data_IF_223480835606
#
_entry.id   IF_223480835606
#
_cell.length_a   1.000
_cell.length_b   1.000
_cell.length_c   1.000
_cell.angle_alpha   90.00
_cell.angle_beta   90.00
_cell.angle_gamma   90.00
#
_symmetry.space_group_name_H-M   'P 1'
#
loop_
_entity.id
_entity.type
_entity.pdbx_description
1 polymer ?
#
# COMPACT_ATOMS: atom_id res chain seq x y z
N UNK A 1 -16.49 -1.76 -15.52
CA UNK A 1 -15.35 -0.93 -16.55
C UNK A 1 -14.15 -1.35 -15.77
N UNK A 2 -12.90 -1.34 -15.79
CA UNK A 2 -11.79 -2.16 -15.23
C UNK A 2 -11.94 -2.11 -13.42
N UNK A 3 -12.05 -0.82 -13.66
CA UNK A 3 -11.86 -0.18 -12.00
C UNK A 3 -13.07 -1.05 -11.16
N UNK A 4 -14.55 -1.29 -11.35
CA UNK A 4 -15.63 -1.64 -10.87
C UNK A 4 -15.29 -3.12 -10.83
N UNK A 5 -14.86 -3.75 -11.64
CA UNK A 5 -14.21 -5.25 -11.38
C UNK A 5 -12.98 -5.59 -10.30
N UNK A 6 -12.22 -4.59 -10.17
CA UNK A 6 -11.01 -5.21 -9.78
C UNK A 6 -11.46 -4.77 -8.19
N UNK A 7 -12.83 -3.73 -7.79
CA UNK A 7 -12.99 -3.39 -6.33
C UNK A 7 -14.09 -4.08 -6.15
N UNK A 8 -14.91 -5.18 -6.79
CA UNK A 8 -15.58 -5.85 -6.76
C UNK A 8 -15.03 -7.14 -6.36
N UNK A 9 -14.06 -7.27 -7.04
CA UNK A 9 -12.93 -8.67 -6.67
C UNK A 9 -12.71 -8.57 -5.13
N UNK A 10 -11.83 -7.39 -5.31
CA UNK A 10 -11.32 -6.83 -3.48
C UNK A 10 -12.25 -6.69 -2.94
N UNK A 11 -13.16 -6.31 -2.54
CA UNK A 11 -14.72 -6.26 -1.85
C UNK A 11 -14.40 -6.91 -0.84
N UNK A 12 -14.66 -8.41 -0.98
CA UNK A 12 -14.92 -9.78 -0.92
C UNK A 12 -14.42 -9.83 0.72
N UNK A 13 -12.66 -9.50 0.23
CA UNK A 13 -11.53 -9.76 1.67
C UNK A 13 -11.50 -8.31 2.60
N UNK A 14 -12.72 -7.35 2.40
CA UNK A 14 -12.52 -6.49 3.65
C UNK A 14 -13.37 -6.84 5.06
N UNK A 15 -14.00 -7.71 4.86
CA UNK A 15 -14.45 -8.05 5.87
C UNK A 15 -13.83 -9.25 6.54
N UNK A 16 -12.87 -10.15 6.16
CA UNK A 16 -12.08 -11.14 6.24
C UNK A 16 -10.65 -10.35 6.93
N UNK A 17 -10.12 -9.31 6.29
CA UNK A 17 -9.00 -8.71 6.73
C UNK A 17 -9.36 -7.59 8.37
N UNK A 18 -11.19 -7.16 7.63
CA UNK A 18 -11.24 -6.31 9.35
C UNK A 18 -11.48 -7.15 10.59
N UNK A 19 -11.62 -9.09 10.67
CA UNK A 19 -12.04 -9.52 11.40
C UNK A 19 -10.46 -9.99 12.09
N UNK A 20 -9.80 -9.90 11.25
CA UNK A 20 -7.99 -9.99 11.92
C UNK A 20 -7.41 -9.79 12.72
N UNK A 21 -7.25 -10.90 13.39
CA UNK A 21 -6.32 -10.09 15.75
C UNK A 21 -6.13 -9.24 15.25
N UNK A 22 -4.85 -8.92 14.27
CA UNK A 22 -3.62 -7.88 14.45
C UNK A 22 -4.94 -6.35 14.03
N UNK A 23 -5.99 -6.35 13.36
CA UNK A 23 -6.30 -5.09 13.13
C UNK A 23 -8.25 -4.95 13.73
N UNK A 24 -7.84 -5.92 14.76
CA UNK A 24 -8.96 -5.89 15.72
C UNK A 24 -8.29 -5.07 17.08
N UNK A 25 -7.21 -5.83 17.24
CA UNK A 25 -6.01 -4.96 18.10
C UNK A 25 -5.86 -3.21 17.67
N UNK A 26 -5.83 -3.06 16.61
CA UNK A 26 -5.35 -1.60 16.11
C UNK A 26 -7.38 -0.86 16.68
N UNK A 27 -8.34 -1.94 15.86
CA UNK A 27 -9.86 -1.10 16.58
C UNK A 27 -9.63 -1.06 17.92
N UNK A 28 -9.40 -1.98 18.82
CA UNK A 28 -9.57 -2.22 20.20
C UNK A 28 -8.48 -1.25 20.74
N UNK A 29 -7.26 -0.56 20.41
CA UNK A 29 -6.33 0.38 20.76
C UNK A 29 -5.41 -0.40 21.41
N UNK A 30 -4.99 -1.84 21.47
CA UNK A 30 -4.70 -2.61 22.30
C UNK A 30 -3.56 -3.83 21.68
N UNK A 31 -2.27 -3.87 21.36
CA UNK A 31 -1.44 -4.93 20.81
C UNK A 31 -0.11 -5.36 21.28
N UNK A 32 0.10 -6.16 21.60
CA UNK A 32 1.48 -6.68 21.76
C UNK A 32 2.59 -5.83 21.47
N UNK A 33 3.24 -5.72 22.09
CA UNK A 33 4.55 -4.78 21.68
C UNK A 33 5.39 -5.63 20.46
N UNK A 34 5.60 -6.81 20.75
CA UNK A 34 6.10 -7.61 19.73
C UNK A 34 5.32 -7.74 18.37
N UNK A 35 4.59 -8.10 18.30
CA UNK A 35 3.30 -8.21 17.02
C UNK A 35 3.39 -6.73 16.35
N UNK A 36 3.75 -5.40 17.05
CA UNK A 36 4.05 -4.12 16.27
C UNK A 36 5.24 -4.36 15.94
N UNK A 37 6.45 -4.48 16.64
CA UNK A 37 7.68 -4.91 16.26
C UNK A 37 7.88 -5.34 14.67
N UNK A 38 7.20 -6.58 14.57
CA UNK A 38 7.20 -7.53 13.58
C UNK A 38 6.66 -7.08 12.70
N UNK A 39 5.33 -5.96 12.71
CA UNK A 39 4.66 -5.54 11.71
C UNK A 39 5.91 -4.72 10.96
N UNK A 40 6.09 -3.76 11.48
CA UNK A 40 7.15 -2.90 11.75
C UNK A 40 8.67 -3.00 11.13
N UNK A 41 8.45 -4.10 11.15
CA UNK A 41 10.20 -4.52 10.46
C UNK A 41 10.04 -5.27 9.11
N UNK A 42 8.71 -5.73 8.79
CA UNK A 42 8.56 -6.34 7.67
C UNK A 42 7.77 -5.48 6.85
N UNK A 43 6.83 -4.75 7.15
CA UNK A 43 6.65 -3.25 6.20
C UNK A 43 7.69 -2.63 6.05
N UNK A 44 8.68 -2.30 6.68
CA UNK A 44 9.73 -1.35 6.31
C UNK A 44 10.20 -1.85 5.01
N UNK A 45 10.68 -3.29 5.22
CA UNK A 45 11.53 -4.07 3.59
C UNK A 45 10.48 -4.23 2.68
N UNK A 46 9.02 -3.88 2.99
CA UNK A 46 7.60 -4.17 1.67
C UNK A 46 7.68 -2.79 1.28
N UNK A 47 7.97 -1.80 2.24
CA UNK A 47 7.96 -0.31 1.12
C UNK A 47 9.15 0.12 1.06
N UNK A 48 10.45 -0.09 0.99
CA UNK A 48 11.25 -0.37 0.22
C UNK A 48 11.17 -0.64 -0.95
N UNK A 49 10.85 -2.07 -1.47
CA UNK A 49 10.89 -2.89 -2.64
C UNK A 49 9.66 -2.32 -2.98
N UNK A 50 8.20 -1.60 -2.63
CA UNK A 50 7.56 -0.92 -2.83
C UNK A 50 8.04 0.79 -3.78
N UNK A 51 8.53 0.85 -3.27
CA UNK A 51 9.58 2.43 -3.94
C UNK A 51 10.50 1.48 -4.82
N UNK A 52 11.23 1.03 -5.23
CA UNK A 52 11.97 0.22 -6.15
C UNK A 52 11.19 -0.07 -7.27
N UNK A 53 9.88 -0.87 -7.12
CA UNK A 53 9.05 -0.90 -8.45
C UNK A 53 8.18 0.38 -8.79
N UNK A 54 8.57 1.34 -8.40
CA UNK A 54 8.12 3.05 -8.75
C UNK A 54 8.87 3.24 -9.87
N UNK A 55 10.01 2.90 -8.94
CA UNK A 55 11.40 3.80 -9.70
C UNK A 55 11.67 2.87 -10.79
N UNK A 56 11.28 1.33 -11.42
CA UNK A 56 10.99 0.76 -12.28
C UNK A 56 10.30 1.51 -13.29
N UNK A 57 8.90 1.70 -12.87
CA UNK A 57 8.15 2.38 -13.62
C UNK A 57 8.12 3.95 -14.16
N UNK A 58 8.52 4.18 -13.40
CA UNK A 58 9.13 6.07 -13.79
C UNK A 58 9.94 5.71 -14.93
N UNK A 59 11.08 4.74 -15.01
CA UNK A 59 11.74 4.37 -15.81
C UNK A 59 11.14 4.19 -17.10
N UNK A 60 10.08 3.41 -17.06
CA UNK A 60 9.70 3.12 -18.05
C UNK A 60 8.61 3.73 -18.71
N UNK A 61 8.21 4.98 -18.07
CA UNK A 61 6.79 5.66 -18.47
C UNK A 61 7.32 6.54 -19.71
N UNK A 62 6.70 6.65 -20.95
CA UNK A 62 6.57 7.15 -21.81
C UNK A 62 5.89 8.74 -22.44
N UNK A 63 5.82 9.07 -21.30
CA UNK A 63 5.30 10.57 -20.70
C UNK A 63 6.00 11.02 -19.65
N UNK A 64 5.56 12.77 -19.40
CA UNK A 64 6.11 13.55 -18.19
C UNK A 64 5.02 13.41 -17.03
N UNK A 65 3.94 13.17 -17.54
CA UNK A 65 2.92 13.42 -16.54
C UNK A 65 2.84 11.22 -15.89
N UNK A 66 3.38 10.54 -16.43
CA UNK A 66 3.13 9.22 -15.30
C UNK A 66 4.65 9.35 -14.84
N UNK A 67 5.78 9.85 -15.45
CA UNK A 67 6.98 10.01 -14.37
C UNK A 67 6.78 11.11 -13.37
N UNK A 68 6.33 11.90 -13.44
CA UNK A 68 5.92 12.93 -12.42
C UNK A 68 5.46 12.63 -11.34
N UNK A 69 4.10 11.75 -11.81
CA UNK A 69 3.94 10.65 -10.48
C UNK A 69 4.32 9.74 -9.97
N UNK A 70 5.32 9.12 -10.60
CA UNK A 70 5.68 7.57 -9.84
C UNK A 70 6.79 8.43 -9.29
N UNK A 71 7.66 9.64 -9.36
CA UNK A 71 8.45 10.38 -8.67
C UNK A 71 7.91 11.03 -7.29
N UNK A 72 6.73 11.50 -7.49
CA UNK A 72 5.96 11.62 -6.33
C UNK A 72 5.92 10.60 -5.22
N UNK A 73 5.38 9.60 -5.80
CA UNK A 73 5.15 8.37 -4.96
C UNK A 73 6.25 8.05 -4.55
N UNK A 74 7.31 7.53 -5.07
CA UNK A 74 8.91 7.41 -5.03
C UNK A 74 9.12 8.44 -3.16
N UNK A 75 9.04 9.16 -3.45
CA UNK A 75 9.02 10.92 -2.42
C UNK A 75 7.90 10.47 -1.44
N UNK A 76 6.94 9.89 -1.45
CA UNK A 76 5.36 9.89 -0.30
C UNK A 76 6.10 8.59 0.57
N UNK A 77 6.24 7.33 -0.49
CA UNK A 77 6.93 6.35 0.73
C UNK A 77 8.18 6.14 1.11
N UNK A 78 9.31 7.18 0.88
CA UNK A 78 10.42 6.89 1.36
C UNK A 78 10.72 8.21 2.40
N UNK A 79 9.92 9.37 2.43
CA UNK A 79 10.32 10.68 2.99
C UNK A 79 9.02 10.84 3.55
N UNK A 80 7.82 9.94 3.24
CA UNK A 80 6.67 10.53 4.31
C UNK A 80 5.79 9.81 5.27
N UNK A 81 6.08 8.04 4.48
CA UNK A 81 5.62 7.19 5.33
C UNK A 81 6.72 6.71 5.67
N UNK A 82 8.08 6.50 5.60
CA UNK A 82 9.30 5.88 6.22
C UNK A 82 10.24 6.55 6.80
N UNK A 83 9.89 8.33 6.44
CA UNK A 83 11.16 9.11 7.22
C UNK A 83 10.50 9.34 9.01
N UNK A 84 11.56 9.85 9.62
CA UNK A 84 11.40 10.01 10.69
C UNK A 84 10.53 11.46 11.21
N UNK A 85 9.84 11.17 11.86
CA UNK A 85 8.45 11.93 12.08
C UNK A 85 7.28 11.36 12.75
N UNK A 86 5.89 11.72 12.40
CA UNK A 86 4.72 11.89 12.53
C UNK A 86 4.21 10.71 11.58
N UNK A 87 4.73 9.92 10.71
CA UNK A 87 4.02 9.10 9.99
C UNK A 87 3.67 7.71 10.81
N UNK A 88 1.94 6.82 10.07
CA UNK A 88 1.91 5.89 10.51
C UNK A 88 2.60 5.09 11.24
N UNK A 89 3.77 4.80 11.03
CA UNK A 89 4.39 3.47 11.33
C UNK A 89 5.51 4.09 12.77
N UNK A 90 5.77 5.76 12.61
CA UNK A 90 6.40 6.06 14.05
C UNK A 90 5.36 6.16 15.08
N UNK A 91 4.32 6.17 14.55
CA UNK A 91 2.92 6.43 15.77
C UNK A 91 3.00 5.04 16.56
N UNK A 92 3.04 4.10 15.80
CA UNK A 92 2.79 2.24 16.32
C UNK A 92 4.15 2.23 16.87
N UNK A 93 5.22 3.09 16.32
CA UNK A 93 6.13 2.30 17.32
C UNK A 93 6.80 3.16 18.68
N UNK A 94 6.39 4.55 18.80
CA UNK A 94 6.61 4.96 19.87
C UNK A 94 4.95 4.04 21.38
N UNK A 95 4.45 3.78 20.97
CA UNK A 95 3.17 2.59 21.38
C UNK A 95 4.27 1.69 22.16
N UNK A 96 5.44 0.73 21.42
CA UNK A 96 5.99 -0.04 21.69
C UNK A 96 7.31 0.81 22.79
N UNK A 97 7.33 2.26 23.20
CA UNK A 97 8.25 2.42 24.14
C UNK A 97 9.77 2.93 23.42
N UNK A 98 9.59 2.76 21.96
CA UNK A 98 10.64 2.03 21.44
C UNK A 98 11.32 3.07 20.05
N UNK A 99 12.35 3.74 19.59
CA UNK A 99 11.64 4.00 18.33
C UNK A 99 11.99 3.04 16.98
N UNK A 100 11.27 4.01 15.81
CA UNK A 100 11.22 3.36 14.58
C UNK A 100 12.55 2.60 14.34
N UNK A 101 13.86 3.82 14.21
CA UNK A 101 14.60 3.05 13.95
C UNK A 101 15.12 1.81 14.53
N UNK A 102 15.26 2.07 16.00
CA UNK A 102 15.28 0.47 16.97
C UNK A 102 15.06 -1.03 16.33
N UNK A 103 13.69 -0.47 15.94
CA UNK A 103 13.04 -1.94 15.58
C UNK A 103 13.46 -2.08 14.49
N UNK A 104 13.41 -1.31 13.10
CA UNK A 104 13.36 -1.54 11.87
C UNK A 104 15.51 -2.25 11.40
N UNK A 105 16.53 -2.04 12.65
CA UNK A 105 17.54 -2.52 12.42
C UNK A 105 17.68 -3.91 12.46
N UNK A 106 15.91 -4.47 13.33
CA UNK A 106 16.37 -5.66 13.30
C UNK A 106 15.22 -6.74 12.23
N UNK A 107 15.32 -5.77 11.04
CA UNK A 107 14.16 -6.22 10.48
C UNK A 107 14.84 -7.32 9.22
N UNK A 108 14.12 -8.68 9.69
CA UNK A 108 14.35 -9.72 8.61
C UNK A 108 13.57 -10.05 7.58
N UNK A 109 14.32 -10.67 6.27
CA UNK A 109 12.79 -11.02 5.42
C UNK A 109 12.03 -11.88 5.70
N UNK A 110 11.07 -11.59 5.58
CA UNK A 110 9.64 -12.69 6.34
C UNK A 110 9.40 -13.30 5.02
N UNK A 111 8.67 -14.96 4.59
CA UNK A 111 8.33 -15.51 3.52
C UNK A 111 7.20 -15.04 2.83
N UNK A 112 6.34 -13.99 3.50
CA UNK A 112 5.12 -13.32 3.24
C UNK A 112 5.40 -12.09 2.75
N UNK A 113 6.47 -11.64 2.78
CA UNK A 113 6.40 -9.92 2.64
C UNK A 113 7.48 -10.47 1.28
N UNK A 114 8.30 -11.74 1.26
CA UNK A 114 8.95 -11.98 -0.14
C UNK A 114 8.28 -12.28 -0.97
N UNK A 115 7.01 -13.15 -1.11
CA UNK A 115 6.24 -13.78 -1.81
C UNK A 115 5.40 -12.11 -2.03
N UNK A 116 5.02 -11.73 -1.80
CA UNK A 116 4.10 -10.41 -2.36
C UNK A 116 5.23 -9.42 -2.81
N UNK A 117 6.58 -9.14 -2.55
CA UNK A 117 7.42 -8.25 -3.17
C UNK A 117 7.35 -9.40 -4.10
N UNK A 118 8.22 -9.90 -4.55
CA UNK A 118 8.25 -11.00 -5.53
C UNK A 118 6.81 -11.33 -6.91
N UNK A 119 5.94 -10.74 -6.39
CA UNK A 119 4.84 -11.14 -7.28
C UNK A 119 4.16 -9.47 -7.82
N UNK A 120 4.47 -8.72 -6.88
CA UNK A 120 4.56 -7.43 -7.92
C UNK A 120 5.89 -7.38 -8.67
N UNK A 121 6.61 -7.77 -8.44
CA UNK A 121 8.07 -7.61 -9.43
C UNK A 121 7.84 -8.65 -10.52
N UNK A 122 7.21 -10.06 -10.33
CA UNK A 122 6.53 -10.50 -11.27
C UNK A 122 5.53 -10.34 -12.53
N UNK A 123 4.57 -9.64 -12.05
CA UNK A 123 4.03 -9.37 -12.83
C UNK A 123 4.50 -7.66 -13.64
N UNK A 124 5.51 -6.62 -12.64
CA UNK A 124 6.36 -5.64 -13.67
C UNK A 124 7.15 -5.96 -14.58
N UNK A 125 7.73 -7.36 -14.87
CA UNK A 125 8.75 -7.94 -15.77
C UNK A 125 7.72 -8.49 -16.99
N UNK A 126 6.66 -9.12 -16.15
CA UNK A 126 5.83 -9.98 -17.26
C UNK A 126 4.73 -8.71 -18.36
N UNK A 127 4.29 -7.53 -17.65
CA UNK A 127 2.96 -6.97 -18.10
C UNK A 127 3.37 -5.64 -18.39
N UNK A 128 5.10 -5.02 -17.58
CA UNK A 128 4.91 -3.81 -17.26
C UNK A 128 4.11 -3.07 -16.53
N UNK A 129 4.57 -1.55 -16.61
CA UNK A 129 3.73 -0.79 -15.48
C UNK A 129 2.03 -1.21 -15.21
N UNK A 130 1.33 -1.56 -16.44
CA UNK A 130 -0.44 -2.24 -15.64
C UNK A 130 0.03 -3.24 -14.93
N UNK A 131 0.71 -4.38 -15.23
CA UNK A 131 0.89 -5.36 -14.48
C UNK A 131 1.37 -4.86 -12.60
N UNK A 132 2.42 -4.33 -12.57
CA UNK A 132 2.96 -3.55 -11.59
C UNK A 132 2.02 -2.80 -10.76
N UNK A 133 1.50 -2.26 -11.65
CA UNK A 133 -0.14 -1.06 -10.99
C UNK A 133 -1.37 -2.26 -10.26
N UNK A 134 -1.56 -2.99 -11.21
CA UNK A 134 -2.57 -3.93 -10.76
C UNK A 134 -1.91 -5.08 -9.04
N UNK A 135 -0.80 -5.65 -9.59
CA UNK A 135 -0.33 -6.29 -8.22
C UNK A 135 -0.05 -5.23 -7.02
N UNK A 136 0.34 -3.92 -7.37
CA UNK A 136 0.60 -2.94 -6.27
C UNK A 136 -1.12 -2.12 -5.81
N UNK A 137 -1.89 -2.31 -6.47
CA UNK A 137 -3.29 -1.51 -6.35
C UNK A 137 -3.83 -2.00 -5.00
N UNK A 138 -3.74 -3.61 -4.12
CA UNK A 138 -4.49 -4.10 -3.58
C UNK A 138 -3.89 -3.69 -1.98
N UNK A 139 -2.61 -3.16 -1.76
CA UNK A 139 -1.97 -2.17 -0.75
C UNK A 139 -2.70 -0.90 -0.37
N UNK A 140 -2.92 -0.05 -1.27
CA UNK A 140 -3.52 1.22 -0.52
C UNK A 140 -4.40 1.49 -0.58
N UNK A 141 -5.60 0.51 -1.26
CA UNK A 141 -6.87 0.23 -1.66
C UNK A 141 -7.49 0.10 -0.85
N UNK A 142 -7.09 -1.29 -0.06
CA UNK A 142 -7.21 -2.20 1.34
C UNK A 142 -7.04 -1.43 2.68
N UNK A 143 -6.08 -0.75 2.57
CA UNK A 143 -5.58 0.22 3.95
C UNK A 143 -6.90 1.01 4.06
N UNK A 144 -7.34 2.00 2.93
CA UNK A 144 -7.80 2.38 2.68
C UNK A 144 -9.74 2.57 3.30
N UNK A 145 -9.69 1.55 2.51
CA UNK A 145 -11.24 0.68 2.59
C UNK A 145 -11.75 0.51 4.06
N UNK A 146 -10.68 -0.25 5.16
CA UNK A 146 -10.41 -0.18 6.35
C UNK A 146 -9.96 -0.15 7.24
N UNK A 147 -10.07 1.27 6.98
CA UNK A 147 -9.51 2.76 7.56
C UNK A 147 -11.29 3.23 7.53
N UNK A 148 -11.66 3.46 6.31
CA UNK A 148 -12.91 3.71 6.34
C UNK A 148 -13.69 3.09 7.48
N UNK A 149 -14.15 1.56 7.07
CA UNK A 149 -14.61 0.58 7.50
C UNK A 149 -14.31 1.03 9.30
N UNK A 150 -13.60 0.73 9.84
CA UNK A 150 -13.31 1.26 11.01
C UNK A 150 -13.84 2.25 11.79
N UNK A 151 -13.55 3.90 10.75
CA UNK A 151 -14.22 5.05 11.34
C UNK A 151 -16.06 4.70 11.20
N UNK A 152 -16.55 4.22 10.57
CA UNK A 152 -18.01 4.13 9.94
C UNK A 152 -18.45 2.97 11.22
N UNK A 153 -17.97 2.00 11.89
CA UNK A 153 -18.25 0.85 12.53
C UNK A 153 -17.92 1.53 13.85
N UNK A 154 -16.82 2.56 14.51
CA UNK A 154 -16.36 3.03 15.88
C UNK A 154 -16.36 4.56 15.95
N UNK A 155 -17.51 4.95 15.32
CA UNK A 155 -18.01 6.45 15.84
C UNK A 155 -17.15 7.11 16.70
N UNK A 156 -16.37 6.22 17.79
CA UNK A 156 -15.34 7.07 18.74
C UNK A 156 -14.20 6.53 18.85
N UNK A 157 -12.80 6.94 18.57
CA UNK A 157 -11.78 6.21 18.59
C UNK A 157 -11.27 6.83 19.59
N UNK A 158 -11.97 7.81 20.67
CA UNK A 158 -11.25 9.08 21.30
C UNK A 158 -10.35 8.29 22.28
N UNK A 159 -8.92 8.50 22.62
CA UNK A 159 -7.99 8.04 23.39
C UNK A 159 -7.41 6.75 22.91
N UNK A 160 -7.54 6.08 21.75
CA UNK A 160 -7.04 4.65 21.03
C UNK A 160 -5.59 5.63 20.57
N UNK A 161 -4.53 4.77 20.72
CA UNK A 161 -3.11 5.71 20.43
C UNK A 161 -3.61 5.10 18.97
N UNK A 162 -3.67 4.19 17.92
CA UNK A 162 -3.40 4.11 16.89
C UNK A 162 -4.06 5.46 16.28
N UNK A 163 -4.88 6.41 16.67
CA UNK A 163 -5.39 6.87 15.73
C UNK A 163 -5.03 7.52 14.64
N UNK A 164 -3.95 7.81 14.44
CA UNK A 164 -2.73 8.76 13.60
C UNK A 164 -3.06 7.69 12.31
N UNK A 165 -2.64 6.07 12.84
CA UNK A 165 -2.40 5.21 11.59
C UNK A 165 -3.70 4.71 10.78
N UNK A 166 -5.11 5.41 11.69
CA UNK A 166 -6.51 4.75 11.05
C UNK A 166 -6.85 6.25 9.98
N UNK A 167 -6.45 6.99 10.93
CA UNK A 167 -6.96 8.28 10.19
C UNK A 167 -6.12 8.87 8.82
N UNK A 168 -4.56 8.22 9.03
CA UNK A 168 -3.42 8.24 8.03
C UNK A 168 -4.36 7.26 6.50
N UNK A 169 -4.52 6.69 6.80
CA UNK A 169 -4.99 5.18 5.55
C UNK A 169 -6.22 5.80 5.00
N UNK A 170 -7.01 6.28 6.01
CA UNK A 170 -8.80 6.88 5.73
C UNK A 170 -8.62 7.90 4.85
N UNK A 171 -7.12 8.72 4.71
CA UNK A 171 -7.24 10.27 3.86
C UNK A 171 -7.79 10.14 2.45
N UNK A 172 -8.14 10.96 1.66
CA UNK A 172 -8.49 10.65 0.41
C UNK A 172 -7.91 10.68 -0.65
N UNK A 173 -6.47 11.31 0.04
CA UNK A 173 -5.41 11.32 -1.23
C UNK A 173 -5.09 9.81 -2.27
N UNK A 174 -5.72 8.40 -1.07
CA UNK A 174 -5.40 7.16 -1.93
C UNK A 174 -6.47 7.11 -3.03
N UNK A 175 -7.83 7.80 -2.72
CA UNK A 175 -8.60 8.01 -4.18
C UNK A 175 -8.05 8.57 -5.14
N UNK A 176 -7.11 9.43 -5.24
CA UNK A 176 -6.31 9.92 -6.02
C UNK A 176 -5.69 9.55 -6.75
N UNK A 177 -4.62 8.29 -5.87
CA UNK A 177 -3.62 7.11 -6.27
C UNK A 177 -4.26 6.19 -6.72
N UNK A 178 -5.74 5.92 -6.41
CA UNK A 178 -6.11 4.80 -7.54
C UNK A 178 -6.49 5.13 -8.34
N UNK A 179 -7.53 6.69 -8.75
CA UNK A 179 -7.95 6.99 -9.96
C UNK A 179 -6.07 7.08 -10.80
N UNK A 180 -5.16 7.21 -10.36
CA UNK A 180 -4.08 7.36 -11.65
C UNK A 180 -3.84 6.02 -12.28
N UNK A 181 -4.13 4.86 -10.89
CA UNK A 181 -3.51 3.46 -11.26
C UNK A 181 -4.40 2.98 -12.13
N UNK A 182 -5.75 2.96 -11.93
CA UNK A 182 -6.41 2.71 -12.82
C UNK A 182 -6.43 3.20 -14.05
N UNK A 183 -6.28 4.57 -14.63
CA UNK A 183 -6.00 5.59 -15.70
C UNK A 183 -4.94 4.74 -16.34
N UNK A 184 -3.89 4.48 -15.83
CA UNK A 184 -2.19 4.16 -16.63
C UNK A 184 -2.60 2.46 -16.91
N UNK A 185 -3.33 2.08 -16.16
CA UNK A 185 -4.12 0.40 -16.49
C UNK A 185 -5.08 -0.06 -17.66
N UNK A 186 -6.22 1.31 -17.87
CA UNK A 186 -6.70 1.30 -18.55
C UNK A 186 -6.22 1.82 -20.00
N UNK A 187 -5.44 3.03 -19.99
CA UNK A 187 -4.50 3.14 -21.31
C UNK A 187 -3.34 1.96 -22.06
N UNK A 188 -3.09 1.39 -20.96
CA UNK A 188 -2.48 -0.10 -21.28
C UNK A 188 -3.15 -1.14 -21.71
N UNK A 189 -4.15 -1.11 -21.28
CA UNK A 189 -5.16 -2.29 -21.73
C UNK A 189 -5.31 -1.56 -22.90
N UNK A 190 -5.68 -1.02 -23.58
CA UNK A 190 -5.74 0.15 -24.84
C UNK A 190 -4.92 -0.27 -25.87
N UNK A 191 -3.96 -0.19 -25.21
CA UNK A 191 -2.56 0.02 -26.28
C UNK A 191 -2.53 -2.07 -26.36
N UNK A 192 -2.62 -2.10 -25.46
CA UNK A 192 -2.71 -3.80 -26.15
C UNK A 192 -3.56 -4.82 -26.94
N UNK A 193 -5.01 -4.13 -26.92
CA UNK A 193 -5.77 -4.42 -27.92
C UNK A 193 -5.86 -4.01 -28.85
N UNK A 194 -5.39 -2.37 -29.19
CA UNK A 194 -4.85 -2.14 -30.45
C UNK A 194 -4.00 -3.06 -31.03
N UNK A 195 -2.96 -3.23 -30.67
CA UNK A 195 -1.40 -3.99 -31.15
C UNK A 195 -2.23 -5.29 -31.11
N UNK A 196 -2.91 -6.06 -30.40
CA UNK A 196 -3.18 -7.44 -31.03
C UNK A 196 -4.55 -7.58 -32.65
N UNK A 197 -4.74 -6.20 -32.78
CA UNK A 197 -5.76 -6.12 -34.14
C UNK A 197 -5.07 -5.79 -35.23
N UNK A 198 -3.34 -5.44 -34.74
CA UNK A 198 -2.66 -5.01 -36.26
C UNK A 198 -1.76 -6.19 -37.02
N UNK A 199 -1.88 -7.55 -35.98
CA UNK A 199 -1.14 -8.42 -36.17
C UNK A 199 -1.99 -9.95 -37.05
N UNK A 200 -3.02 -9.25 -37.60
CA UNK A 200 -4.06 -9.69 -38.92
C UNK A 200 -4.08 -8.86 -39.52
#
# INVERSE_FOLDING_TARGET
>A
MLKDEMIAKGTKYIQSIYQDPFIQGIVKGRLDHDVICHYLQADNIYLGKFADIYALCLAKSDNLRDKQFFLEQIDFTLNRELADGEGPHQALAAYTNRSYQDIIEKAVWYPSADHYIKHMYFHFYENGIAGALAAMSPCPWIYHQLAKKIIEENQFLNGNPFNNWITFYANDIVEELMENYFRMMDIMRRICQKRSKLIW
#
